data_IF_301015915303
#
_entry.id   IF_301015915303
#
_cell.length_a   1.000
_cell.length_b   1.000
_cell.length_c   1.000
_cell.angle_alpha   90.00
_cell.angle_beta   90.00
_cell.angle_gamma   90.00
#
_symmetry.space_group_name_H-M   'P 1'
#
loop_
_entity.id
_entity.type
_entity.pdbx_description
1 polymer ?
#
# COMPACT_ATOMS: atom_id res chain seq x y z
N UNK A 1 -3.65 24.24 21.08
CA UNK A 1 -2.58 23.70 20.36
C UNK A 1 -1.71 23.61 20.88
N UNK A 2 -0.90 22.55 21.26
CA UNK A 2 0.58 22.96 21.50
C UNK A 2 1.26 22.28 20.67
N UNK A 3 2.36 22.87 20.69
CA UNK A 3 3.89 23.07 19.95
C UNK A 3 4.61 22.58 20.51
N UNK A 4 5.57 21.55 19.66
CA UNK A 4 6.28 20.45 20.11
C UNK A 4 7.76 21.27 19.49
N UNK A 5 9.28 20.89 19.91
CA UNK A 5 10.16 20.79 19.50
C UNK A 5 10.77 19.79 19.05
N UNK A 6 11.81 19.99 17.75
CA UNK A 6 11.88 18.30 17.30
C UNK A 6 12.37 17.34 18.32
N UNK A 7 12.07 16.16 18.03
CA UNK A 7 12.69 14.70 19.40
C UNK A 7 11.36 15.14 20.49
N UNK A 8 10.83 16.48 21.21
CA UNK A 8 9.78 16.63 22.29
C UNK A 8 8.56 15.56 21.71
N UNK A 9 7.77 15.18 22.69
CA UNK A 9 6.46 14.02 22.63
C UNK A 9 5.94 14.38 23.84
N UNK A 10 4.52 14.42 23.70
CA UNK A 10 3.25 14.60 23.90
C UNK A 10 1.99 14.05 24.17
N UNK A 11 1.35 13.88 25.60
CA UNK A 11 -0.17 13.31 25.06
C UNK A 11 -1.07 13.63 24.63
N UNK A 12 -1.50 12.60 23.54
CA UNK A 12 -2.56 13.22 22.31
C UNK A 12 -4.25 13.11 22.96
N UNK A 13 -4.46 11.34 23.01
CA UNK A 13 -5.61 10.90 23.32
C UNK A 13 -5.68 9.38 23.94
N UNK A 14 -6.54 8.87 25.33
CA UNK A 14 -6.37 7.45 25.29
C UNK A 14 -6.75 6.57 23.89
N UNK A 15 -7.77 7.21 23.04
CA UNK A 15 -9.13 6.74 22.28
C UNK A 15 -9.58 7.62 21.38
N UNK A 16 -10.25 6.78 20.14
CA UNK A 16 -11.29 7.48 19.49
C UNK A 16 -10.53 7.79 18.34
N UNK A 17 -11.21 8.98 17.41
CA UNK A 17 -11.20 9.35 16.18
C UNK A 17 -9.53 10.65 16.65
N UNK A 18 -8.76 10.53 15.55
CA UNK A 18 -7.83 11.80 15.84
C UNK A 18 -7.98 12.32 13.91
N UNK A 19 -7.56 13.67 13.89
CA UNK A 19 -7.61 14.14 12.56
C UNK A 19 -5.59 14.19 12.51
N UNK A 20 -5.03 13.83 11.35
CA UNK A 20 -2.98 14.53 11.53
C UNK A 20 -3.10 14.93 9.64
N UNK A 21 -3.20 16.54 10.38
CA UNK A 21 -3.25 17.56 8.93
C UNK A 21 -1.59 17.77 9.03
N UNK A 22 -1.42 17.78 7.87
CA UNK A 22 0.02 17.75 6.96
C UNK A 22 -0.33 19.03 6.07
N UNK A 23 0.33 20.40 6.44
CA UNK A 23 0.52 21.67 5.58
C UNK A 23 1.85 21.75 5.12
N UNK A 24 2.14 22.31 4.04
CA UNK A 24 3.40 22.97 3.69
C UNK A 24 3.50 24.04 2.65
N UNK A 25 4.48 24.72 2.10
CA UNK A 25 4.94 25.42 1.09
C UNK A 25 6.17 24.78 0.45
N UNK A 26 5.93 24.61 -0.78
CA UNK A 26 7.21 24.55 -1.68
C UNK A 26 6.95 25.29 -2.91
N UNK A 27 7.63 26.11 -3.92
CA UNK A 27 7.96 26.71 -4.76
C UNK A 27 7.92 25.94 -6.25
N UNK A 28 8.42 24.80 -6.28
CA UNK A 28 8.71 23.63 -6.94
C UNK A 28 8.22 22.05 -7.10
N UNK A 29 8.23 21.65 -6.21
CA UNK A 29 8.54 20.20 -5.91
C UNK A 29 7.32 19.97 -5.31
N UNK A 30 6.25 19.05 -5.78
CA UNK A 30 5.57 18.04 -5.56
C UNK A 30 6.46 17.16 -4.05
N UNK A 31 5.56 17.16 -3.28
CA UNK A 31 5.78 16.60 -1.74
C UNK A 31 4.42 15.52 -1.79
N UNK A 32 4.74 14.36 -1.32
CA UNK A 32 4.11 13.52 -0.89
C UNK A 32 3.63 13.05 -0.15
N UNK A 33 3.03 12.91 1.00
CA UNK A 33 2.56 12.33 2.22
C UNK A 33 2.01 11.08 2.16
N UNK A 34 2.73 10.32 3.00
CA UNK A 34 2.61 9.25 3.05
C UNK A 34 2.30 8.76 5.19
N UNK A 35 2.03 7.47 5.34
CA UNK A 35 2.20 7.13 6.48
C UNK A 35 1.99 5.55 6.95
N UNK A 36 2.95 4.99 7.56
CA UNK A 36 3.81 3.74 7.92
C UNK A 36 2.52 3.28 8.92
N UNK A 37 1.46 2.32 9.69
CA UNK A 37 1.21 2.01 10.59
C UNK A 37 2.06 0.35 10.82
N UNK A 38 3.00 0.52 11.77
CA UNK A 38 4.22 0.07 12.19
C UNK A 38 3.95 -1.07 13.71
N UNK A 39 4.28 -2.14 13.60
CA UNK A 39 4.63 -3.04 14.54
C UNK A 39 5.81 -3.01 15.46
N UNK A 40 5.79 -3.08 16.70
CA UNK A 40 6.85 -3.00 17.53
C UNK A 40 8.20 -3.06 16.88
N UNK A 41 8.37 -3.87 16.23
CA UNK A 41 9.53 -3.92 14.69
C UNK A 41 10.05 -3.09 14.05
N UNK A 42 8.84 -1.87 14.41
CA UNK A 42 9.13 -0.68 13.30
C UNK A 42 8.38 -1.06 11.99
N UNK A 43 8.20 -1.96 11.52
CA UNK A 43 7.65 -2.82 10.09
C UNK A 43 6.23 -2.62 10.08
N UNK A 44 5.66 -2.87 8.99
CA UNK A 44 4.23 -2.93 8.49
C UNK A 44 4.33 -4.57 8.74
N UNK A 45 3.01 -4.79 9.23
CA UNK A 45 2.31 -6.26 9.14
C UNK A 45 2.45 -6.51 7.80
N UNK A 46 1.70 -5.73 6.89
CA UNK A 46 1.55 -5.90 5.39
C UNK A 46 1.59 -4.69 4.87
N UNK A 47 1.51 -4.52 3.30
CA UNK A 47 1.67 -3.83 2.92
C UNK A 47 0.60 -2.52 2.60
N UNK A 48 -0.74 -2.92 2.93
CA UNK A 48 -1.93 -2.63 3.53
C UNK A 48 -1.73 -1.07 4.08
N UNK A 49 -0.50 -1.80 5.28
CA UNK A 49 -0.89 -0.55 6.39
C UNK A 49 0.59 0.51 5.56
N UNK A 50 0.79 0.45 4.74
CA UNK A 50 1.11 1.55 4.05
C UNK A 50 0.34 2.32 3.65
N UNK A 51 -0.11 3.91 3.49
CA UNK A 51 -1.33 4.86 3.04
C UNK A 51 -0.64 5.92 2.34
N UNK A 52 -0.69 5.95 1.35
CA UNK A 52 -0.37 7.04 0.42
C UNK A 52 -1.58 7.64 -0.74
N UNK A 53 -1.71 8.14 -1.76
CA UNK A 53 -2.77 8.43 -2.18
C UNK A 53 -3.08 7.41 -3.23
N UNK A 54 -2.59 6.48 -3.84
CA UNK A 54 -3.27 5.53 -4.19
C UNK A 54 -3.83 4.09 -3.75
N UNK A 55 -3.11 4.32 -2.20
CA UNK A 55 -4.15 3.30 -1.36
C UNK A 55 -4.10 4.09 0.12
N UNK A 56 -5.65 4.67 0.02
CA UNK A 56 -6.33 6.08 0.92
C UNK A 56 -6.70 5.38 2.04
N UNK A 57 -6.75 3.93 2.20
CA UNK A 57 -7.09 2.97 3.08
C UNK A 57 -6.76 2.05 3.38
N UNK A 58 -6.51 1.93 5.27
CA UNK A 58 -5.89 0.82 5.49
C UNK A 58 -7.10 -0.38 5.71
N UNK A 59 -6.57 -1.40 6.43
CA UNK A 59 -7.31 -2.61 6.69
C UNK A 59 -8.69 -1.81 7.84
N UNK A 60 -9.68 -2.20 7.63
CA UNK A 60 -10.67 -2.24 8.58
C UNK A 60 -11.15 -0.68 8.60
N UNK A 61 -10.73 0.00 7.07
CA UNK A 61 -10.99 1.34 7.21
C UNK A 61 -10.57 2.08 9.09
N UNK A 62 -9.44 1.89 9.81
CA UNK A 62 -8.98 1.97 10.68
C UNK A 62 -8.38 3.82 10.46
N UNK A 63 -7.77 3.58 9.21
CA UNK A 63 -6.95 4.68 8.56
C UNK A 63 -7.67 5.30 7.37
N UNK A 64 -8.09 6.55 7.46
CA UNK A 64 -8.46 7.19 6.43
C UNK A 64 -7.58 7.44 5.55
N UNK A 65 -6.84 8.13 4.38
CA UNK A 65 -6.13 9.94 3.60
C UNK A 65 -6.91 9.95 2.90
N UNK A 66 -7.10 11.41 2.56
CA UNK A 66 -7.35 12.41 1.84
C UNK A 66 -6.23 13.34 1.22
N UNK A 67 -6.98 14.22 0.07
CA UNK A 67 -5.84 14.91 -0.46
C UNK A 67 -6.51 15.59 -1.32
N UNK A 68 -6.36 16.99 -1.10
CA UNK A 68 -7.43 17.80 -3.04
C UNK A 68 -6.21 17.77 -3.73
N UNK A 69 -6.41 17.43 -5.14
CA UNK A 69 -5.68 17.55 -6.30
C UNK A 69 -5.25 18.64 -6.26
N UNK A 70 -3.43 19.31 -6.64
CA UNK A 70 -2.72 20.72 -6.27
C UNK A 70 -2.71 20.95 -5.12
N UNK A 71 -3.53 20.21 -3.81
CA UNK A 71 -3.72 21.25 -2.35
C UNK A 71 -1.93 20.80 -2.03
N UNK A 72 -2.02 22.04 -0.46
CA UNK A 72 -0.90 22.05 0.29
C UNK A 72 -1.06 21.29 1.56
N UNK A 73 -2.11 21.08 1.58
CA UNK A 73 -2.47 20.22 3.07
C UNK A 73 -3.03 18.81 2.19
N UNK A 74 -2.62 18.05 3.72
CA UNK A 74 -3.20 16.44 3.55
C UNK A 74 -4.06 15.92 4.99
N UNK A 75 -4.98 15.04 4.92
CA UNK A 75 -5.59 15.05 6.07
C UNK A 75 -5.16 13.10 6.20
N UNK A 76 -4.90 13.17 7.30
CA UNK A 76 -5.45 11.34 8.12
C UNK A 76 -6.06 11.51 9.14
N UNK A 77 -7.50 10.48 8.70
CA UNK A 77 -8.32 10.50 10.10
C UNK A 77 -8.15 9.11 10.34
N UNK A 78 -7.67 8.80 11.77
CA UNK A 78 -7.55 7.76 12.48
C UNK A 78 -8.46 7.58 13.62
N UNK A 79 -9.17 6.33 13.24
CA UNK A 79 -9.94 5.74 14.17
C UNK A 79 -8.69 4.84 15.14
N UNK A 80 -8.56 5.26 16.48
CA UNK A 80 -7.50 4.28 17.23
C UNK A 80 -8.14 3.32 17.89
N UNK A 81 -9.65 3.47 18.04
CA UNK A 81 -10.27 1.80 18.28
C UNK A 81 -10.25 0.83 17.28
N UNK A 82 -10.21 1.20 16.54
CA UNK A 82 -10.10 -0.29 14.95
C UNK A 82 -9.01 -0.86 14.57
N UNK A 83 -7.71 0.27 15.31
CA UNK A 83 -6.05 -0.25 15.22
C UNK A 83 -5.87 -1.66 15.92
N UNK A 84 -5.57 -2.37 15.14
CA UNK A 84 -5.48 -4.23 15.63
C UNK A 84 -4.04 -3.90 16.76
N UNK A 85 -4.22 -4.49 17.52
CA UNK A 85 -3.22 -4.26 18.88
C UNK A 85 -1.13 -4.73 18.85
N UNK A 86 -1.49 -5.17 17.52
CA UNK A 86 0.07 -5.29 16.85
C UNK A 86 0.52 -4.11 16.46
N UNK A 87 -0.30 -3.21 15.71
CA UNK A 87 -0.07 -1.77 15.40
C UNK A 87 0.77 -1.11 16.60
N UNK A 88 1.51 -0.66 16.85
CA UNK A 88 2.16 0.28 18.11
C UNK A 88 1.98 1.58 17.58
N UNK A 89 2.38 1.83 16.46
CA UNK A 89 2.73 3.30 15.68
C UNK A 89 2.44 3.56 14.52
N UNK A 90 2.00 4.76 13.83
CA UNK A 90 1.57 5.67 13.21
C UNK A 90 3.11 6.34 12.77
N UNK A 91 3.65 6.38 12.00
CA UNK A 91 5.12 7.20 11.13
C UNK A 91 4.28 7.78 10.22
N UNK A 92 4.71 9.24 9.81
CA UNK A 92 3.97 10.43 9.00
C UNK A 92 5.43 10.89 8.88
N UNK A 93 5.68 10.68 7.16
CA UNK A 93 6.50 11.14 6.75
C UNK A 93 6.21 11.45 5.40
N UNK A 94 6.81 12.71 4.87
CA UNK A 94 6.90 12.92 3.37
C UNK A 94 8.04 13.01 2.20
N UNK A 95 7.93 12.47 1.10
CA UNK A 95 8.72 12.48 0.10
C UNK A 95 8.71 13.54 -1.21
N UNK A 96 9.58 14.24 -1.60
CA UNK A 96 10.02 15.34 -2.97
C UNK A 96 10.15 13.94 -4.07
N UNK A 97 9.61 14.14 -4.85
CA UNK A 97 9.52 13.78 -6.65
C UNK A 97 11.25 14.30 -6.70
N UNK A 98 11.27 15.39 -6.61
CA UNK A 98 12.75 16.00 -6.97
C UNK A 98 13.31 17.03 -5.80
N UNK A 99 14.39 17.07 -5.77
CA UNK A 99 14.71 18.06 -4.89
C UNK A 99 15.18 17.90 -3.77
N UNK A 100 15.16 18.42 -2.17
CA UNK A 100 15.46 18.20 -1.08
C UNK A 100 14.40 19.38 -0.55
N UNK A 101 14.23 19.04 1.25
CA UNK A 101 13.81 19.65 1.60
C UNK A 101 14.49 20.64 2.48
N UNK A 102 14.98 21.66 1.84
CA UNK A 102 15.30 22.92 1.95
C UNK A 102 14.65 23.83 0.95
N UNK A 103 13.71 23.35 -0.08
CA UNK A 103 13.37 24.02 -0.75
C UNK A 103 11.81 24.19 -0.24
N UNK A 104 11.44 23.29 0.81
CA UNK A 104 9.69 22.91 1.18
C UNK A 104 10.67 24.46 2.48
N UNK A 105 8.85 24.73 2.89
CA UNK A 105 8.79 25.40 3.62
C UNK A 105 7.33 26.23 4.47
N UNK A 106 7.28 26.21 5.44
CA UNK A 106 6.15 26.39 6.88
C UNK A 106 5.70 24.79 6.69
N UNK A 107 6.46 23.40 6.49
CA UNK A 107 6.02 22.52 6.53
C UNK A 107 5.55 22.09 8.30
N UNK A 108 4.69 21.71 8.25
CA UNK A 108 3.64 21.53 9.84
C UNK A 108 2.77 20.37 9.79
N UNK A 109 2.63 19.58 10.50
CA UNK A 109 2.18 18.43 11.25
C UNK A 109 1.58 19.04 11.97
N UNK A 110 -0.22 18.73 12.24
CA UNK A 110 -1.11 18.77 13.73
C UNK A 110 -1.61 17.48 13.54
N UNK A 111 -1.75 16.63 14.71
CA UNK A 111 -2.54 15.95 15.31
C UNK A 111 -3.72 15.91 15.94
N UNK A 112 -4.89 16.04 15.70
CA UNK A 112 -5.83 16.88 16.84
C UNK A 112 -7.13 16.00 17.22
N UNK A 113 -6.78 15.32 18.08
CA UNK A 113 -7.92 14.16 18.93
C UNK A 113 -9.35 15.09 18.75
N UNK A 114 -10.39 13.94 19.04
CA UNK A 114 -12.06 14.59 18.59
C UNK A 114 -11.86 15.41 19.93
N UNK A 115 -11.67 14.90 21.26
CA UNK A 115 -11.26 15.59 22.89
C UNK A 115 -10.22 15.69 23.09
N UNK A 116 -9.50 17.03 23.66
CA UNK A 116 -8.87 17.12 24.23
C UNK A 116 -7.74 18.13 23.65
N UNK A 117 -6.73 18.28 23.84
CA UNK A 117 -5.73 19.44 23.04
C UNK A 117 -4.78 18.88 22.17
N UNK A 118 -5.19 19.66 20.74
CA UNK A 118 -4.32 18.96 19.42
C UNK A 118 -2.90 19.55 19.66
N UNK A 119 -1.84 18.47 18.78
CA UNK A 119 -0.36 18.94 18.78
C UNK A 119 -0.15 19.27 17.55
N UNK A 120 0.85 20.27 17.73
CA UNK A 120 1.44 20.79 16.52
C UNK A 120 2.59 21.03 16.47
N UNK A 121 3.32 20.60 15.35
CA UNK A 121 4.92 20.33 15.30
C UNK A 121 5.85 21.00 13.99
N UNK A 122 6.18 22.47 13.90
CA UNK A 122 6.50 22.83 12.67
C UNK A 122 7.93 22.52 12.00
N UNK A 123 8.02 21.68 11.27
CA UNK A 123 9.58 21.77 11.03
C UNK A 123 10.52 23.00 10.80
N UNK A 124 11.70 22.49 11.44
CA UNK A 124 12.62 23.54 11.56
C UNK A 124 13.89 23.02 11.17
N UNK A 125 14.73 23.72 9.99
CA UNK A 125 16.25 23.11 9.24
C UNK A 125 15.50 22.65 8.07
N UNK A 126 16.60 23.38 7.01
CA UNK A 126 16.29 22.69 5.81
C UNK A 126 17.40 21.12 5.81
N UNK A 127 16.93 20.32 5.12
CA UNK A 127 17.33 18.93 5.10
C UNK A 127 17.34 18.63 3.68
N UNK A 128 18.86 18.67 3.29
CA UNK A 128 19.51 18.34 2.04
C UNK A 128 18.79 16.84 1.56
N UNK A 129 18.18 16.16 2.20
CA UNK A 129 17.33 14.53 2.21
C UNK A 129 16.40 15.03 1.14
N UNK A 130 16.07 14.04 0.05
CA UNK A 130 14.56 14.17 -0.58
C UNK A 130 13.33 13.69 0.15
N UNK A 131 13.73 12.76 1.26
CA UNK A 131 12.49 12.14 2.01
C UNK A 131 12.54 13.01 3.76
N UNK A 132 11.52 12.65 4.86
CA UNK A 132 11.88 13.85 5.75
C UNK A 132 10.15 13.01 6.79
N UNK A 133 10.88 12.24 7.74
CA UNK A 133 9.90 11.75 8.68
C UNK A 133 9.06 12.86 9.78
N UNK A 134 8.26 13.35 9.67
CA UNK A 134 7.55 14.56 10.23
C UNK A 134 7.36 14.28 11.59
N UNK A 135 6.62 13.03 11.92
CA UNK A 135 6.43 12.79 13.54
C UNK A 135 5.87 11.70 13.38
N UNK A 136 5.94 10.54 14.74
CA UNK A 136 5.12 9.94 15.00
C UNK A 136 3.85 9.64 16.05
N UNK A 137 3.29 8.99 15.98
CA UNK A 137 1.81 9.33 16.44
C UNK A 137 2.11 7.14 17.55
N UNK A 138 2.03 7.25 18.63
CA UNK A 138 2.84 5.59 19.33
C UNK A 138 1.80 5.71 20.51
N UNK A 139 1.40 4.24 20.90
CA UNK A 139 1.16 3.60 21.75
C UNK A 139 2.28 3.52 23.16
N UNK A 140 1.85 4.04 24.01
CA UNK A 140 2.71 3.99 25.69
C UNK A 140 1.48 3.58 26.69
N UNK A 141 1.92 2.60 27.22
CA UNK A 141 0.86 2.55 28.41
C UNK A 141 -0.79 2.47 28.06
N UNK A 142 -1.50 2.10 27.14
CA UNK A 142 -2.57 1.91 26.59
C UNK A 142 -3.13 3.87 25.91
N UNK A 143 -2.32 4.58 26.05
CA UNK A 143 -2.25 6.01 26.12
C UNK A 143 -1.68 6.34 24.50
N UNK A 144 -2.23 7.03 23.41
CA UNK A 144 -1.23 7.65 22.77
C UNK A 144 -1.05 8.99 22.66
N UNK A 145 0.37 8.93 21.93
CA UNK A 145 0.93 9.94 22.10
C UNK A 145 1.87 10.25 20.78
N UNK A 146 1.91 11.75 20.52
CA UNK A 146 2.88 12.30 19.29
C UNK A 146 4.37 12.62 19.43
N UNK A 147 5.34 12.31 19.27
CA UNK A 147 6.43 12.42 19.03
C UNK A 147 6.69 13.41 17.80
N UNK A 148 7.62 14.53 17.89
CA UNK A 148 8.36 15.30 16.53
C UNK A 148 9.27 14.15 16.56
N UNK A 149 9.45 14.11 15.05
CA UNK A 149 10.85 13.54 14.45
C UNK A 149 11.56 14.72 13.62
N UNK A 150 11.07 14.94 13.14
CA UNK A 150 11.68 16.18 11.89
C UNK A 150 13.08 15.66 11.74
N UNK A 151 13.47 14.73 10.99
CA UNK A 151 14.26 14.01 10.41
C UNK A 151 14.02 13.62 8.91
N UNK A 152 15.42 13.99 8.17
CA UNK A 152 15.70 14.08 6.77
C UNK A 152 16.20 12.26 6.91
N UNK A 153 15.43 11.70 5.73
CA UNK A 153 15.39 10.05 5.57
C UNK A 153 16.43 9.83 3.86
N UNK A 154 17.36 9.47 3.89
CA UNK A 154 18.75 9.41 2.55
C UNK A 154 17.57 8.07 1.63
N UNK A 155 17.40 8.29 0.91
CA UNK A 155 16.84 7.58 -0.73
C UNK A 155 15.64 7.71 -0.76
N UNK A 156 15.41 8.78 -0.68
CA UNK A 156 13.86 8.95 -1.10
C UNK A 156 12.74 7.78 -0.18
N UNK A 157 11.83 7.64 -1.39
CA UNK A 157 10.68 6.98 -0.73
C UNK A 157 10.83 5.55 -0.75
N UNK A 158 11.51 5.04 -1.58
CA UNK A 158 11.78 3.67 -1.69
C UNK A 158 13.14 3.08 -0.43
N UNK A 159 14.05 3.89 -0.16
CA UNK A 159 14.61 3.44 1.01
C UNK A 159 13.28 3.71 2.76
N UNK A 160 12.42 4.55 2.38
CA UNK A 160 11.93 4.52 3.27
C UNK A 160 11.12 4.02 3.82
N UNK A 161 10.49 3.09 2.59
CA UNK A 161 9.57 2.34 2.46
C UNK A 161 10.10 0.88 2.97
N UNK A 162 11.01 0.55 2.44
CA UNK A 162 11.74 -1.18 2.65
C UNK A 162 12.24 -0.85 3.81
N UNK A 163 13.11 0.61 4.56
CA UNK A 163 13.44 0.34 5.97
C UNK A 163 11.50 0.34 7.09
N UNK A 164 10.98 0.86 6.92
CA UNK A 164 9.25 0.36 7.13
C UNK A 164 8.97 -1.14 6.31
N UNK A 165 9.91 -1.95 5.83
CA UNK A 165 9.42 -3.00 5.47
C UNK A 165 8.55 -3.39 4.34
N UNK A 166 7.91 -2.59 3.56
CA UNK A 166 7.31 -2.35 2.58
C UNK A 166 8.16 -2.28 1.60
N UNK A 167 7.71 -3.52 0.49
CA UNK A 167 8.69 -3.13 -0.65
C UNK A 167 8.03 -2.38 -1.75
N UNK A 168 8.54 -1.56 -2.19
CA UNK A 168 8.47 -0.46 -3.54
C UNK A 168 9.04 -1.32 -4.46
N UNK A 169 8.38 -1.72 -5.35
CA UNK A 169 9.00 -1.20 -7.12
C UNK A 169 9.12 -0.08 -7.68
N UNK A 170 9.93 0.04 -8.34
CA UNK A 170 10.21 1.82 -8.97
C UNK A 170 9.33 2.33 -9.62
N UNK A 171 9.17 3.47 -9.60
CA UNK A 171 8.49 4.60 -10.31
C UNK A 171 9.43 5.45 -11.23
N UNK A 172 8.86 5.60 -12.57
CA UNK A 172 9.85 6.94 -13.51
C UNK A 172 8.79 7.56 -13.54
N UNK A 173 9.09 8.94 -13.91
CA UNK A 173 8.35 10.28 -13.55
C UNK A 173 7.27 10.16 -14.68
N UNK A 174 5.96 10.92 -14.65
CA UNK A 174 4.90 10.79 -15.84
C UNK A 174 5.63 12.27 -16.62
N UNK A 175 4.81 12.37 -17.81
CA UNK A 175 5.18 13.63 -18.30
C UNK A 175 3.55 14.23 -18.29
N UNK A 176 3.91 15.99 -17.82
CA UNK A 176 2.40 16.70 -18.09
C UNK A 176 1.55 16.58 -18.89
N UNK A 177 0.02 16.47 -18.65
CA UNK A 177 -0.61 17.22 -19.26
C UNK A 177 -1.26 18.00 -20.76
N UNK A 178 -0.94 18.25 -22.00
CA UNK A 178 -1.42 19.23 -22.64
C UNK A 178 -2.97 19.61 -22.31
N UNK A 179 -2.99 21.01 -22.86
CA UNK A 179 -4.41 21.86 -22.53
C UNK A 179 -5.32 21.78 -23.21
N UNK A 180 -6.50 21.38 -22.60
CA UNK A 180 -7.88 21.22 -22.71
C UNK A 180 -9.03 22.18 -23.45
N UNK A 181 -9.56 21.80 -24.23
CA UNK A 181 -10.37 22.96 -24.70
C UNK A 181 -11.18 23.25 -24.20
N UNK A 182 -12.36 24.75 -24.45
CA UNK A 182 -13.13 24.64 -23.43
C UNK A 182 -14.14 24.54 -23.03
N UNK A 183 -14.75 23.84 -21.58
CA UNK A 183 -16.32 23.23 -21.53
C UNK A 183 -17.39 24.16 -21.15
N UNK A 184 -18.18 24.04 -22.19
CA UNK A 184 -19.55 24.81 -21.96
C UNK A 184 -19.75 24.02 -20.54
N UNK A 185 -20.96 25.59 -19.80
CA UNK A 185 -21.01 25.04 -18.45
C UNK A 185 -22.65 24.36 -18.62
N UNK A 186 -22.76 23.70 -17.39
CA UNK A 186 -23.83 23.14 -17.13
C UNK A 186 -24.48 23.67 -15.59
N UNK A 187 -26.31 23.75 -15.71
CA UNK A 187 -26.40 24.48 -14.33
C UNK A 187 -26.60 23.39 -13.03
N UNK A 188 -26.83 24.29 -11.93
CA UNK A 188 -26.81 23.32 -10.61
C UNK A 188 -27.68 23.09 -10.70
N UNK A 189 -27.84 21.55 -9.49
CA UNK A 189 -29.11 21.22 -9.25
C UNK A 189 -29.19 21.45 -7.59
N UNK A 190 -30.64 21.51 -7.23
CA UNK A 190 -30.59 22.08 -5.61
C UNK A 190 -30.69 20.81 -4.40
N UNK A 191 -30.62 21.43 -3.26
CA UNK A 191 -30.17 20.62 -2.27
C UNK A 191 -31.06 19.80 -1.87
N UNK A 192 -30.97 18.41 -0.97
CA UNK A 192 -32.37 17.57 -0.59
C UNK A 192 -31.94 17.81 0.86
N UNK A 193 -33.20 17.60 1.39
CA UNK A 193 -33.22 17.76 3.02
C UNK A 193 -32.93 16.74 3.97
N UNK A 194 -32.49 16.67 4.98
CA UNK A 194 -31.80 15.64 5.70
C UNK A 194 -32.62 14.47 6.69
N UNK A 195 -31.98 13.38 6.45
CA UNK A 195 -32.90 12.29 7.60
C UNK A 195 -32.65 12.57 8.78
N UNK A 196 -33.40 12.47 9.86
CA UNK A 196 -33.14 11.99 11.32
C UNK A 196 -32.79 10.77 11.93
N UNK A 197 -31.94 11.22 13.24
CA UNK A 197 -30.80 9.70 13.50
C UNK A 197 -31.64 8.54 14.49
N UNK A 198 -31.78 7.65 14.45
CA UNK A 198 -32.05 6.53 15.17
C UNK A 198 -31.24 6.29 16.08
N UNK A 199 -30.63 6.22 17.58
CA UNK A 199 -29.87 5.70 18.80
C UNK A 199 -30.65 4.19 18.25
N UNK A 200 -29.46 3.61 18.89
CA UNK A 200 -29.52 2.29 19.30
C UNK A 200 -28.55 1.59 20.43
N UNK A 201 -29.11 1.41 21.74
CA UNK A 201 -28.15 1.04 22.85
C UNK A 201 -27.78 -0.16 22.58
N UNK A 202 -26.20 -0.66 23.58
CA UNK A 202 -25.97 -1.51 23.66
C UNK A 202 -26.13 -3.00 24.44
N UNK A 203 -25.66 -3.92 24.32
CA UNK A 203 -25.54 -4.82 25.68
C UNK A 203 -24.48 -5.67 24.73
N UNK A 204 -23.79 -5.99 26.26
CA UNK A 204 -22.20 -7.16 26.44
C UNK A 204 -22.61 -8.54 26.38
N UNK A 205 -21.45 -9.29 25.71
CA UNK A 205 -21.35 -10.94 26.75
C UNK A 205 -19.82 -11.10 26.03
N UNK A 206 -19.39 -11.13 27.08
CA UNK A 206 -17.70 -11.92 27.22
C UNK A 206 -17.46 -13.23 28.06
N UNK A 207 -16.88 -13.92 27.94
CA UNK A 207 -16.38 -15.14 28.44
C UNK A 207 -16.53 -16.43 27.74
N UNK A 208 -15.65 -17.35 27.44
CA UNK A 208 -14.42 -18.02 28.02
C UNK A 208 -13.52 -18.51 26.85
N UNK A 209 -12.40 -18.10 27.22
CA UNK A 209 -11.42 -18.59 26.05
C UNK A 209 -10.18 -18.65 26.55
N UNK A 210 -9.68 -17.68 28.21
CA UNK A 210 -8.22 -17.68 28.78
C UNK A 210 -7.49 -18.73 29.19
N UNK A 211 -7.80 -20.40 28.79
CA UNK A 211 -7.21 -21.31 29.44
C UNK A 211 -6.40 -22.22 28.33
N UNK A 212 -6.77 -21.96 26.67
CA UNK A 212 -6.08 -22.80 25.63
C UNK A 212 -4.82 -22.27 25.53
N UNK A 213 -4.40 -20.65 25.52
CA UNK A 213 -3.63 -20.07 25.36
C UNK A 213 -2.39 -20.09 26.17
N UNK A 214 -2.15 -20.12 27.67
CA UNK A 214 -1.60 -20.22 28.38
C UNK A 214 -0.45 -21.33 28.38
N UNK A 215 -0.80 -22.58 27.63
CA UNK A 215 -0.13 -23.88 27.57
C UNK A 215 0.58 -24.05 26.49
N UNK A 216 -0.46 -23.22 24.93
CA UNK A 216 1.12 -22.85 23.83
C UNK A 216 2.04 -22.25 23.88
N UNK A 217 2.24 -21.28 24.92
CA UNK A 217 3.62 -20.17 24.93
C UNK A 217 4.30 -20.88 25.94
N UNK A 218 4.15 -21.79 26.94
CA UNK A 218 5.02 -22.39 27.69
C UNK A 218 5.62 -23.14 26.68
N UNK A 219 5.14 -24.06 25.90
CA UNK A 219 5.57 -25.04 25.08
C UNK A 219 6.47 -24.16 23.94
N UNK A 220 6.17 -23.03 23.53
CA UNK A 220 6.94 -22.70 22.32
C UNK A 220 8.57 -22.47 22.95
N UNK A 221 8.35 -21.46 24.26
CA UNK A 221 9.76 -21.05 24.70
C UNK A 221 10.52 -22.60 25.42
N UNK A 222 9.94 -23.83 25.23
CA UNK A 222 11.30 -24.53 25.95
C UNK A 222 11.34 -25.08 24.86
N UNK A 223 11.44 -25.36 23.62
CA UNK A 223 11.69 -25.75 22.47
C UNK A 223 12.69 -24.84 22.08
N UNK A 224 12.23 -23.46 22.05
CA UNK A 224 13.11 -22.07 21.44
C UNK A 224 14.58 -22.09 22.44
N UNK A 225 14.62 -22.11 23.40
CA UNK A 225 15.76 -22.72 24.58
C UNK A 225 16.19 -23.87 24.20
N UNK A 226 15.72 -24.82 24.17
CA UNK A 226 17.25 -26.28 23.25
C UNK A 226 17.18 -25.91 22.21
N UNK A 227 17.19 -25.48 20.85
CA UNK A 227 17.63 -24.84 19.80
C UNK A 227 18.79 -23.82 19.98
N UNK A 228 18.69 -22.69 20.69
CA UNK A 228 19.53 -21.66 21.00
C UNK A 228 20.93 -22.20 21.80
N UNK A 229 20.30 -23.10 22.98
CA UNK A 229 20.80 -23.51 24.16
C UNK A 229 21.24 -24.34 24.44
N UNK A 230 21.95 -25.38 23.76
CA UNK A 230 22.05 -27.08 24.65
C UNK A 230 22.78 -27.15 25.18
N UNK A 231 23.53 -26.72 25.62
CA UNK A 231 24.28 -26.31 27.41
C UNK A 231 23.57 -26.21 28.68
N UNK A 232 22.42 -25.39 28.38
CA UNK A 232 21.61 -25.05 29.42
C UNK A 232 20.39 -26.31 30.41
N UNK A 233 20.51 -26.93 29.73
CA UNK A 233 19.46 -28.41 29.69
C UNK A 233 19.79 -28.95 30.89
N UNK A 234 21.15 -28.87 31.23
CA UNK A 234 21.56 -29.92 32.68
C UNK A 234 21.38 -29.25 34.05
N UNK A 235 20.26 -28.12 33.88
CA UNK A 235 19.83 -27.36 35.13
C UNK A 235 18.71 -27.72 35.21
N UNK A 236 17.85 -28.44 33.97
CA UNK A 236 16.46 -28.87 34.23
C UNK A 236 16.57 -30.31 35.22
N UNK A 237 15.55 -30.48 36.46
CA UNK A 237 15.40 -31.94 36.98
C UNK A 237 15.41 -32.94 36.40
N UNK A 238 15.86 -34.79 36.67
CA UNK A 238 15.95 -35.30 35.79
C UNK A 238 14.33 -35.56 35.37
N UNK A 239 13.42 -35.27 35.99
CA UNK A 239 11.89 -35.74 36.07
C UNK A 239 11.62 -34.38 34.20
N UNK A 240 12.01 -34.04 33.85
CA UNK A 240 11.63 -33.08 33.04
C UNK A 240 12.58 -33.40 31.18
N UNK A 241 13.21 -34.01 31.39
CA UNK A 241 14.09 -34.82 30.66
C UNK A 241 13.65 -35.93 29.56
N UNK A 242 12.97 -36.65 30.34
CA UNK A 242 12.22 -37.88 29.84
C UNK A 242 10.80 -37.42 28.90
N UNK A 243 10.40 -36.21 29.09
CA UNK A 243 9.51 -35.49 28.08
C UNK A 243 10.23 -35.01 26.98
N UNK A 244 11.24 -34.61 26.42
CA UNK A 244 12.19 -33.81 25.70
C UNK A 244 12.64 -34.80 24.42
N UNK A 245 12.56 -36.19 24.55
CA UNK A 245 12.95 -37.03 23.41
C UNK A 245 12.36 -36.77 22.46
N UNK A 246 13.95 -36.17 21.03
CA UNK A 246 13.67 -35.80 19.73
C UNK A 246 13.10 -36.69 19.30
N UNK A 247 12.15 -36.95 18.41
CA UNK A 247 11.44 -37.30 17.58
C UNK A 247 12.71 -37.95 16.44
N UNK A 248 13.62 -38.37 16.49
CA UNK A 248 15.17 -38.68 15.27
C UNK A 248 14.05 -39.16 13.76
N UNK A 249 14.29 -38.07 12.99
CA UNK A 249 13.44 -38.38 12.04
C UNK A 249 13.25 -37.20 10.53
N UNK A 250 13.79 -36.38 11.08
CA UNK A 250 14.28 -35.16 10.02
C UNK A 250 15.80 -34.93 9.48
N UNK A 251 16.14 -35.66 8.56
CA UNK A 251 17.60 -34.87 8.13
C UNK A 251 17.20 -33.84 7.26
N UNK A 252 18.11 -32.94 7.52
CA UNK A 252 18.71 -31.95 6.94
C UNK A 252 18.68 -32.37 5.44
N UNK A 253 18.18 -32.21 4.42
CA UNK A 253 18.50 -32.38 2.84
C UNK A 253 19.39 -31.68 2.20
N UNK A 254 20.03 -32.04 1.52
CA UNK A 254 21.24 -31.59 0.45
C UNK A 254 21.42 -30.47 0.00
N UNK A 255 22.41 -29.49 0.62
CA UNK A 255 22.64 -28.15 -0.24
C UNK A 255 22.30 -28.24 -1.73
N UNK A 256 21.30 -26.98 -1.89
CA UNK A 256 20.68 -26.62 -2.81
C UNK A 256 21.90 -26.26 -3.90
N UNK A 257 21.29 -26.98 -5.64
CA UNK A 257 22.47 -26.83 -6.64
C UNK A 257 22.83 -24.95 -6.78
N UNK A 258 23.69 -24.62 -6.93
CA UNK A 258 24.22 -23.43 -7.74
C UNK A 258 23.57 -23.43 -9.02
N UNK A 259 21.85 -22.46 -9.31
CA UNK A 259 22.02 -21.95 -10.60
C UNK A 259 22.71 -22.00 -11.34
N UNK A 260 23.26 -21.85 -12.91
CA UNK A 260 23.59 -21.37 -13.50
C UNK A 260 23.02 -19.89 -13.85
N UNK A 261 23.42 -18.81 -14.39
CA UNK A 261 22.74 -17.72 -14.31
C UNK A 261 22.38 -17.38 -15.82
N UNK A 262 21.73 -17.64 -16.85
CA UNK A 262 21.49 -17.42 -18.08
C UNK A 262 21.24 -15.77 -17.90
N UNK A 263 21.80 -14.82 -18.83
CA UNK A 263 21.73 -13.51 -18.79
C UNK A 263 20.58 -13.51 -20.02
N UNK A 264 19.54 -12.66 -20.07
CA UNK A 264 18.17 -12.53 -20.28
C UNK A 264 18.32 -11.87 -21.22
N UNK A 265 17.37 -12.12 -22.11
CA UNK A 265 17.58 -12.13 -23.63
C UNK A 265 15.88 -11.28 -24.06
N UNK A 266 15.76 -9.94 -24.72
CA UNK A 266 14.48 -9.36 -25.71
C UNK A 266 14.74 -10.30 -27.22
N UNK A 267 13.29 -10.61 -27.16
CA UNK A 267 13.02 -11.58 -28.40
C UNK A 267 12.66 -10.05 -29.63
N UNK A 268 12.68 -9.46 -29.14
CA UNK A 268 11.39 -8.16 -29.84
C UNK A 268 12.31 -7.12 -30.16
N UNK A 269 12.41 -6.61 -31.37
CA UNK A 269 12.91 -5.00 -31.97
C UNK A 269 12.41 -3.84 -30.93
N UNK A 270 13.59 -3.12 -30.92
CA UNK A 270 12.91 -1.50 -29.91
C UNK A 270 11.46 -1.17 -30.20
N UNK A 271 11.47 -0.97 -31.90
CA UNK A 271 10.04 -0.97 -32.29
C UNK A 271 8.64 -1.78 -31.95
N UNK A 272 9.13 -2.79 -32.13
CA UNK A 272 7.99 -3.82 -31.80
C UNK A 272 7.87 -4.26 -30.07
N UNK A 273 8.92 -3.65 -29.26
CA UNK A 273 8.91 -3.62 -27.87
C UNK A 273 7.41 -2.24 -27.63
N UNK A 274 7.51 -1.29 -28.24
CA UNK A 274 6.93 0.05 -28.16
C UNK A 274 5.58 -0.23 -28.45
N UNK A 275 5.06 -0.93 -29.74
CA UNK A 275 4.16 -1.45 -30.54
C UNK A 275 2.93 -2.16 -29.23
N UNK A 276 4.00 -3.44 -28.81
CA UNK A 276 3.52 -4.17 -27.98
C UNK A 276 2.62 -3.33 -26.45
N UNK A 277 3.60 -2.58 -25.98
CA UNK A 277 3.15 -1.93 -24.83
C UNK A 277 2.01 -0.69 -24.69
N UNK A 278 2.13 -0.22 -26.59
CA UNK A 278 1.01 0.37 -26.67
C UNK A 278 -0.47 -0.60 -26.40
N UNK A 279 -0.28 -1.88 -27.05
CA UNK A 279 -1.50 -2.89 -27.00
C UNK A 279 -1.68 -3.27 -25.63
N UNK A 280 -0.70 -3.68 -24.54
CA UNK A 280 -0.89 -3.73 -23.38
C UNK A 280 -1.79 -2.71 -22.26
N UNK A 281 -1.23 -1.17 -22.75
CA UNK A 281 -1.84 -0.16 -22.48
C UNK A 281 -3.45 0.04 -22.74
N UNK A 282 -3.71 -0.29 -24.18
CA UNK A 282 -5.60 -0.41 -24.61
C UNK A 282 -6.14 -1.50 -23.72
N UNK A 283 -5.43 -2.42 -23.56
CA UNK A 283 -5.76 -3.92 -22.48
C UNK A 283 -5.83 -3.54 -21.09
N UNK A 284 -5.12 -2.94 -20.98
CA UNK A 284 -4.72 -2.64 -19.18
C UNK A 284 -6.20 -1.54 -19.12
N UNK A 285 -6.64 -0.52 -19.55
CA UNK A 285 -7.46 0.06 -19.73
C UNK A 285 -8.79 -0.11 -19.60
N UNK A 286 -8.94 -1.21 -20.91
CA UNK A 286 -10.13 -1.85 -21.31
C UNK A 286 -10.41 -2.88 -20.02
N UNK A 287 -9.60 -3.90 -19.27
CA UNK A 287 -9.92 -4.70 -17.84
C UNK A 287 -9.68 -3.88 -17.03
N UNK A 288 -9.63 -2.88 -16.22
CA UNK A 288 -10.17 -1.57 -15.68
C UNK A 288 -11.06 -1.02 -15.40
N UNK A 289 -12.09 -0.80 -16.88
CA UNK A 289 -13.39 -0.50 -17.09
C UNK A 289 -14.20 -1.40 -16.62
N UNK A 290 -13.65 -2.71 -17.22
CA UNK A 290 -14.49 -4.38 -17.22
C UNK A 290 -14.72 -4.53 -15.55
N UNK A 291 -13.38 -4.23 -14.80
CA UNK A 291 -13.50 -4.71 -13.42
C UNK A 291 -14.37 -3.54 -13.00
N UNK A 292 -14.45 -2.36 -12.64
CA UNK A 292 -15.08 -1.30 -12.22
C UNK A 292 -15.91 -1.57 -12.06
N UNK A 293 -17.30 -1.50 -13.77
CA UNK A 293 -18.08 -1.91 -13.90
C UNK A 293 -18.71 -3.21 -13.50
N UNK A 294 -18.11 -4.17 -13.37
CA UNK A 294 -18.57 -5.65 -12.63
C UNK A 294 -18.75 -5.12 -10.94
N UNK A 295 -17.60 -4.44 -10.37
CA UNK A 295 -17.88 -4.08 -8.87
C UNK A 295 -19.39 -3.23 -8.58
N UNK A 296 -19.68 -2.22 -9.71
CA UNK A 296 -20.74 -1.45 -9.57
C UNK A 296 -21.69 -2.29 -9.60
N UNK A 297 -21.80 -2.87 -10.58
CA UNK A 297 -23.01 -4.09 -10.77
C UNK A 297 -23.21 -5.55 -9.54
N UNK A 298 -21.95 -5.82 -8.89
CA UNK A 298 -22.15 -6.51 -8.07
C UNK A 298 -22.83 -5.65 -6.76
N UNK A 299 -22.29 -4.35 -6.60
CA UNK A 299 -23.41 -3.76 -5.49
C UNK A 299 -24.57 -3.71 -5.69
N UNK A 300 -24.94 -3.55 -7.02
CA UNK A 300 -26.74 -3.40 -7.37
C UNK A 300 -27.24 -4.73 -7.26
N UNK A 301 -26.47 -5.80 -7.57
CA UNK A 301 -27.06 -7.27 -7.35
C UNK A 301 -26.65 -7.49 -5.69
N UNK A 302 -26.35 -7.17 -5.11
CA UNK A 302 -26.39 -6.97 -4.12
C UNK A 302 -27.51 -6.35 -2.84
N UNK A 303 -27.45 -5.29 -3.41
CA UNK A 303 -29.02 -4.58 -2.88
C UNK A 303 -30.47 -4.97 -3.59
N UNK A 304 -30.48 -5.51 -4.24
CA UNK A 304 -31.78 -6.24 -5.53
C UNK A 304 -31.43 -7.52 -4.08
N UNK A 305 -30.63 -8.09 -4.09
CA UNK A 305 -30.78 -9.32 -3.31
C UNK A 305 -31.32 -9.35 -2.02
N UNK A 306 -30.79 -8.02 -1.47
CA UNK A 306 -31.22 -7.44 -0.08
C UNK A 306 -33.12 -7.08 0.10
N UNK A 307 -33.42 -6.94 -1.24
CA UNK A 307 -35.08 -6.58 -1.14
C UNK A 307 -36.11 -7.65 -1.48
N UNK A 308 -35.31 -9.03 -2.09
CA UNK A 308 -36.20 -10.24 -2.13
C UNK A 308 -36.53 -10.73 -0.94
N UNK A 309 -38.18 -10.83 -0.59
CA UNK A 309 -38.74 -11.77 0.16
C UNK A 309 -39.28 -13.04 -0.59
N UNK A 310 -38.44 -13.41 -1.52
CA UNK A 310 -39.15 -14.52 -2.30
C UNK A 310 -37.72 -15.33 -2.96
N UNK A 311 -37.87 -16.42 -3.38
CA UNK A 311 -36.56 -17.04 -4.32
C UNK A 311 -36.33 -16.05 -5.32
N UNK A 312 -34.80 -16.33 -5.42
CA UNK A 312 -34.30 -15.43 -6.84
C UNK A 312 -34.67 -15.55 -7.79
N UNK A 313 -35.23 -14.64 -8.87
CA UNK A 313 -35.76 -14.72 -9.69
C UNK A 313 -34.93 -15.08 -10.90
N UNK A 314 -35.12 -15.86 -12.03
CA UNK A 314 -34.30 -16.49 -12.94
C UNK A 314 -33.11 -15.61 -13.83
N UNK A 315 -34.03 -14.15 -14.02
CA UNK A 315 -32.88 -13.06 -14.65
C UNK A 315 -31.78 -12.74 -13.52
N UNK A 316 -32.18 -12.67 -12.18
CA UNK A 316 -30.84 -12.51 -11.51
C UNK A 316 -30.07 -13.31 -11.16
N UNK A 317 -30.10 -14.74 -11.40
CA UNK A 317 -29.76 -15.60 -11.31
C UNK A 317 -28.55 -15.87 -12.80
N UNK A 318 -29.63 -15.90 -13.59
CA UNK A 318 -28.89 -15.15 -15.18
C UNK A 318 -27.88 -14.30 -15.24
N UNK A 319 -27.89 -13.23 -14.59
CA UNK A 319 -27.20 -11.93 -14.71
C UNK A 319 -26.17 -12.35 -14.04
N UNK A 320 -25.60 -12.46 -12.53
CA UNK A 320 -24.59 -13.28 -12.14
C UNK A 320 -23.94 -14.07 -12.53
N UNK A 321 -24.46 -14.58 -13.19
CA UNK A 321 -23.64 -15.72 -14.01
C UNK A 321 -22.60 -15.44 -15.23
N UNK A 322 -23.81 -14.81 -15.20
CA UNK A 322 -22.85 -14.22 -17.06
C UNK A 322 -21.88 -13.38 -16.57
N UNK A 323 -22.05 -12.09 -15.64
CA UNK A 323 -20.72 -11.52 -14.99
C UNK A 323 -20.26 -12.91 -14.30
N UNK A 324 -19.53 -13.75 -13.40
CA UNK A 324 -18.72 -14.59 -13.72
C UNK A 324 -17.86 -14.81 -14.88
N UNK A 325 -18.79 -15.66 -16.10
CA UNK A 325 -18.15 -15.57 -17.15
C UNK A 325 -17.44 -14.81 -17.91
N UNK A 326 -17.99 -13.64 -17.46
CA UNK A 326 -17.58 -12.28 -18.39
C UNK A 326 -16.37 -11.69 -17.46
N UNK A 327 -16.18 -12.10 -16.58
CA UNK A 327 -14.78 -12.07 -15.47
C UNK A 327 -13.83 -13.10 -15.36
N UNK A 328 -14.36 -14.34 -15.81
CA UNK A 328 -13.62 -15.63 -16.16
C UNK A 328 -12.49 -15.38 -17.15
N UNK A 329 -13.28 -14.69 -18.18
CA UNK A 329 -12.68 -14.97 -19.86
C UNK A 329 -12.06 -13.70 -19.59
N UNK A 330 -11.53 -12.59 -18.74
CA UNK A 330 -10.53 -11.59 -18.91
C UNK A 330 -8.85 -11.93 -19.01
N UNK A 331 -8.04 -12.00 -19.65
CA UNK A 331 -6.75 -12.44 -19.71
C UNK A 331 -5.81 -12.18 -19.16
N UNK A 332 -6.00 -11.27 -17.59
CA UNK A 332 -5.38 -10.51 -17.07
C UNK A 332 -3.77 -11.59 -16.84
N UNK A 333 -3.77 -12.72 -16.57
CA UNK A 333 -2.30 -13.24 -16.08
C UNK A 333 -1.56 -12.91 -17.86
N UNK A 334 -2.46 -13.33 -18.96
CA UNK A 334 -1.67 -13.30 -20.30
C UNK A 334 -0.66 -11.82 -20.33
N UNK A 335 -1.59 -10.95 -19.88
CA UNK A 335 -1.11 -9.24 -19.88
C UNK A 335 0.04 -9.05 -18.44
N UNK A 336 -0.26 -9.87 -17.44
CA UNK A 336 0.90 -9.90 -16.46
C UNK A 336 2.44 -10.47 -17.71
N UNK A 337 2.71 -11.86 -18.06
CA UNK A 337 3.33 -12.69 -18.36
C UNK A 337 4.11 -11.45 -18.95
N UNK A 338 3.46 -10.39 -20.36
CA UNK A 338 3.64 -9.72 -21.04
C UNK A 338 4.52 -8.97 -20.87
N UNK A 339 3.91 -8.14 -19.77
CA UNK A 339 4.20 -6.82 -19.02
C UNK A 339 5.62 -7.03 -18.90
N UNK A 340 5.66 -8.05 -17.75
CA UNK A 340 6.99 -8.55 -17.30
C UNK A 340 8.35 -9.17 -18.59
N UNK A 341 7.97 -9.43 -19.62
CA UNK A 341 8.60 -9.72 -21.11
C UNK A 341 9.08 -8.46 -21.14
N UNK A 342 8.19 -7.46 -21.46
CA UNK A 342 8.26 -5.87 -22.31
C UNK A 342 9.02 -5.32 -20.90
N UNK A 343 9.26 -5.62 -19.63
CA UNK A 343 10.07 -4.85 -18.97
C UNK A 343 11.77 -5.47 -18.69
N UNK A 344 11.73 -6.47 -19.42
CA UNK A 344 13.22 -7.60 -19.54
C UNK A 344 13.51 -6.58 -20.97
N UNK A 345 12.86 -5.98 -21.86
CA UNK A 345 13.04 -5.52 -22.99
C UNK A 345 14.13 -4.36 -22.72
N UNK A 346 12.91 -3.81 -22.06
CA UNK A 346 13.01 -1.84 -21.86
C UNK A 346 14.37 -2.18 -20.75
N UNK A 347 14.77 -2.90 -20.23
CA UNK A 347 16.39 -2.90 -19.42
C UNK A 347 17.08 -3.06 -20.52
N UNK A 348 17.12 -3.99 -21.33
CA UNK A 348 18.26 -4.29 -22.10
C UNK A 348 18.22 -3.37 -23.15
N UNK A 349 17.27 -2.23 -23.74
CA UNK A 349 17.43 -1.05 -24.39
C UNK A 349 17.96 -0.47 -23.69
N UNK A 350 17.71 0.05 -22.27
CA UNK A 350 18.49 0.86 -21.31
C UNK A 350 19.84 0.91 -21.39
N UNK A 351 20.38 -0.75 -20.83
CA UNK A 351 21.88 -0.84 -21.11
C UNK A 351 22.23 -0.65 -22.49
N UNK A 352 22.21 -0.87 -23.68
CA UNK A 352 22.24 -1.06 -25.15
C UNK A 352 22.99 1.32 -25.23
N UNK A 353 21.82 1.56 -24.77
CA UNK A 353 21.86 3.12 -25.28
C UNK A 353 22.84 3.67 -24.15
N UNK A 354 22.67 3.53 -22.98
CA UNK A 354 24.11 4.04 -22.10
C UNK A 354 25.47 3.22 -22.65
N UNK A 355 25.37 2.07 -22.88
CA UNK A 355 26.74 1.81 -23.45
C UNK A 355 27.14 2.57 -24.83
N UNK A 356 25.96 2.60 -25.59
CA UNK A 356 26.42 3.73 -26.71
C UNK A 356 27.10 5.27 -26.08
N UNK A 357 25.68 6.11 -25.25
CA UNK A 357 26.37 6.82 -24.81
C UNK A 357 27.93 7.26 -24.24
N UNK A 358 28.11 6.46 -23.73
CA UNK A 358 29.61 6.20 -22.86
C UNK A 358 30.47 6.44 -23.62
N UNK A 359 30.21 5.91 -25.41
CA UNK A 359 31.38 5.74 -26.78
C UNK A 359 30.92 6.60 -27.51
N UNK A 360 29.94 7.98 -26.90
CA UNK A 360 29.94 8.48 -28.04
C UNK A 360 30.80 10.31 -27.78
N UNK A 361 31.13 10.85 -28.57
CA UNK A 361 32.05 12.51 -28.08
C UNK A 361 31.20 13.53 -29.22
N UNK A 362 30.42 13.17 -30.19
CA UNK A 362 29.33 13.92 -30.94
C UNK A 362 28.32 14.58 -30.19
N UNK A 363 28.53 16.16 -30.15
CA UNK A 363 26.96 16.52 -29.50
C UNK A 363 26.04 16.56 -29.62
N UNK A 364 25.40 16.17 -31.09
CA UNK A 364 24.37 15.95 -31.52
C UNK A 364 23.87 14.71 -31.39
N UNK A 365 24.87 14.03 -31.59
CA UNK A 365 24.31 12.50 -31.19
C UNK A 365 24.34 11.80 -29.86
N UNK A 366 25.23 12.45 -28.93
CA UNK A 366 24.95 12.20 -27.57
C UNK A 366 23.48 12.86 -27.02
N UNK A 367 22.99 14.25 -27.58
CA UNK A 367 21.07 14.37 -27.24
C UNK A 367 20.17 13.61 -27.42
N UNK A 368 20.48 12.91 -29.34
CA UNK A 368 19.34 11.85 -29.20
C UNK A 368 19.62 10.92 -28.66
N UNK A 369 20.50 10.49 -27.79
CA UNK A 369 21.25 8.84 -27.58
C UNK A 369 20.36 9.61 -26.00
N UNK A 370 20.45 10.48 -25.02
CA UNK A 370 19.98 10.85 -23.77
C UNK A 370 18.54 11.07 -24.25
N UNK A 371 18.13 10.94 -25.67
CA UNK A 371 16.66 11.49 -25.76
C UNK A 371 16.18 9.85 -25.51
N UNK A 372 16.42 8.87 -26.68
CA UNK A 372 16.53 7.46 -26.41
C UNK A 372 16.66 6.76 -25.20
N UNK A 373 17.91 7.52 -24.49
CA UNK A 373 17.67 6.52 -23.03
C UNK A 373 16.88 6.98 -21.98
N UNK A 374 15.84 8.34 -22.19
CA UNK A 374 14.92 8.38 -21.12
C UNK A 374 13.78 7.81 -21.58
N UNK A 375 13.29 7.37 -22.99
CA UNK A 375 12.18 7.29 -23.44
C UNK A 375 12.06 5.52 -23.35
N UNK A 376 13.24 4.73 -23.40
CA UNK A 376 13.57 3.70 -22.60
C UNK A 376 13.36 3.25 -21.38
N UNK A 377 13.78 4.22 -20.43
CA UNK A 377 13.53 4.70 -18.98
C UNK A 377 11.94 4.20 -18.49
N UNK A 378 11.28 5.64 -18.76
CA UNK A 378 10.36 5.90 -18.75
C UNK A 378 9.10 4.80 -19.51
N UNK A 379 9.54 3.92 -20.38
CA UNK A 379 8.76 2.87 -20.92
C UNK A 379 8.92 1.72 -19.71
N UNK A 380 10.08 1.24 -19.08
CA UNK A 380 10.10 0.19 -17.77
C UNK A 380 9.15 0.95 -16.76
N UNK A 381 9.16 1.90 -16.09
CA UNK A 381 8.04 2.25 -15.04
C UNK A 381 6.99 2.55 -15.34
N UNK A 382 6.53 2.52 -16.64
CA UNK A 382 5.31 2.32 -17.00
C UNK A 382 5.15 0.38 -17.11
N UNK A 383 5.79 -0.09 -17.93
CA UNK A 383 5.71 -1.38 -17.17
C UNK A 383 5.71 -1.70 -16.31
N UNK A 384 6.38 -1.54 -15.30
CA UNK A 384 6.49 -1.91 -13.76
C UNK A 384 4.85 -1.28 -13.14
N UNK A 385 4.81 -0.39 -13.43
CA UNK A 385 3.61 0.53 -12.99
C UNK A 385 2.18 -0.70 -13.35
N UNK A 386 2.44 -1.22 -14.77
CA UNK A 386 1.14 -1.97 -15.21
C UNK A 386 1.31 -3.13 -14.85
N UNK A 387 2.13 -4.01 -14.76
CA UNK A 387 2.27 -5.05 -14.00
C UNK A 387 2.16 -4.94 -12.77
N UNK A 388 1.94 -4.31 -11.94
CA UNK A 388 1.62 -4.19 -10.27
C UNK A 388 0.32 -3.61 -10.52
N UNK A 389 -0.42 -2.58 -11.51
CA UNK A 389 -2.06 -3.01 -11.21
C UNK A 389 -2.74 -4.15 -11.66
N UNK A 390 -2.09 -4.57 -12.71
CA UNK A 390 -2.58 -5.55 -13.59
C UNK A 390 -2.77 -6.60 -12.39
N UNK A 391 -1.57 -7.30 -11.72
CA UNK A 391 -1.70 -8.02 -10.17
C UNK A 391 -2.44 -7.63 -9.31
N UNK A 392 -2.87 -6.38 -9.38
CA UNK A 392 -4.18 -5.62 -8.01
C UNK A 392 -5.43 -6.25 -9.14
N UNK A 393 -5.57 -5.70 -10.27
CA UNK A 393 -6.88 -5.96 -11.04
C UNK A 393 -7.45 -7.37 -11.05
N UNK A 394 -6.20 -8.15 -11.20
CA UNK A 394 -6.55 -9.81 -10.63
C UNK A 394 -7.19 -10.33 -9.75
N UNK A 395 -6.49 -9.30 -8.16
CA UNK A 395 -7.09 -9.97 -7.28
C UNK A 395 -8.31 -9.59 -6.64
N UNK A 396 -8.56 -8.33 -7.61
CA UNK A 396 -10.28 -7.90 -7.31
C UNK A 396 -10.80 -8.60 -8.35
N UNK A 397 -11.05 -9.29 -9.71
CA UNK A 397 -11.30 -10.07 -10.36
C UNK A 397 -12.01 -11.34 -9.89
N UNK A 398 -10.91 -11.93 -8.87
CA UNK A 398 -11.21 -13.35 -7.86
C UNK A 398 -12.29 -13.13 -7.09
N UNK A 399 -12.14 -11.51 -5.89
CA UNK A 399 -12.84 -10.92 -5.26
C UNK A 399 -14.51 -10.90 -5.98
N UNK A 400 -14.61 -10.43 -6.92
CA UNK A 400 -15.68 -10.03 -7.83
C UNK A 400 -16.59 -11.01 -8.30
N UNK A 401 -15.93 -12.34 -8.62
CA UNK A 401 -16.12 -13.66 -9.09
C UNK A 401 -16.81 -14.47 -7.51
N UNK A 402 -15.98 -14.49 -6.94
CA UNK A 402 -16.50 -14.85 -5.12
C UNK A 402 -17.91 -14.32 -4.99
N UNK A 403 -18.36 -12.76 -5.13
CA UNK A 403 -19.24 -11.88 -4.58
C UNK A 403 -20.46 -12.30 -5.11
N UNK A 404 -20.30 -12.92 -6.90
CA UNK A 404 -21.12 -13.15 -7.68
C UNK A 404 -22.10 -14.74 -7.14
N UNK A 405 -20.77 -15.61 -7.09
CA UNK A 405 -21.21 -16.91 -6.35
C UNK A 405 -21.92 -16.80 -5.52
N UNK A 406 -21.56 -15.79 -4.28
CA UNK A 406 -21.97 -15.78 -2.91
C UNK A 406 -23.63 -15.23 -3.04
N UNK A 407 -23.94 -14.32 -3.94
CA UNK A 407 -25.07 -13.98 -4.37
C UNK A 407 -26.05 -15.44 -4.98
N UNK A 408 -25.53 -15.87 -5.56
CA UNK A 408 -25.69 -17.48 -6.36
C UNK A 408 -26.31 -18.63 -5.26
N UNK A 409 -25.10 -18.25 -4.40
CA UNK A 409 -25.23 -19.65 -3.26
C UNK A 409 -26.69 -19.00 -2.15
N UNK A 410 -26.78 -17.67 -2.07
CA UNK A 410 -27.82 -17.12 -1.62
C UNK A 410 -29.15 -17.69 -1.70
N UNK A 411 -29.33 -17.73 -3.26
CA UNK A 411 -30.39 -18.20 -4.02
C UNK A 411 -30.78 -19.93 -3.86
N UNK A 412 -29.94 -20.30 -2.82
CA UNK A 412 -29.90 -22.10 -3.01
C UNK A 412 -30.68 -21.74 -1.32
N UNK A 413 -30.69 -21.23 -0.58
CA UNK A 413 -30.51 -21.08 1.02
C UNK A 413 -32.02 -20.23 0.69
#
# INVERSE_FOLDING_TARGET
MNNLTKGANAFLTNSGIIRVNIHWKSRRANLEVVCFSVMANGRVSTDEWFLFYNQPRSPGSAIHFSRQPGSREAEFVINLDKLPADIQKCVFAAVLDQGSFQEVTDATITASPQAGEGLTFKIAGASDQQAMIFAEIYRRNSTWKMRAIGQGFKGGLKSLAEYHGVAIAEEQPTPSPLPSPPTREIPPIPPVPPVPNRRRSGFFRKVTVFSIVALLVVGASVVALNYYYPQLMFLLSPRLSSLLRPVAGLSLGDAQPKKDYVAPTCPFTDEQVFDRYHALGENYVRILKLIDSGNENLAKAKDELRTLEAECPPLFKEKNAKEIERLEKLPIHGWIDEATRLNICAGIMIKKVESELNNESRPNIIQRLLKNADRSRNLESDLTNISRDLAYLNNKMVRLIEGYKSNLEACLK
#
